data_IF_228919501306
#
_entry.id   IF_228919501306
#
_cell.length_a   1.000
_cell.length_b   1.000
_cell.length_c   1.000
_cell.angle_alpha   90.00
_cell.angle_beta   90.00
_cell.angle_gamma   90.00
#
_symmetry.space_group_name_H-M   'P 1'
#
loop_
_entity.id
_entity.type
_entity.pdbx_description
1 polymer ?
#
# COMPACT_ATOMS: atom_id res chain seq x y z
N UNK A 1 -26.22 -42.30 -16.48
CA UNK A 1 -25.14 -41.43 -16.40
C UNK A 1 -24.97 -40.81 -15.31
N UNK A 2 -24.23 -41.07 -14.16
CA UNK A 2 -23.83 -40.23 -13.03
C UNK A 2 -24.14 -38.96 -13.00
N UNK A 3 -24.25 -38.05 -12.07
CA UNK A 3 -24.80 -36.79 -11.94
C UNK A 3 -23.52 -36.33 -11.12
N UNK A 4 -22.74 -35.32 -11.76
CA UNK A 4 -21.57 -34.66 -11.03
C UNK A 4 -21.75 -34.11 -9.73
N UNK A 5 -21.71 -33.94 -8.67
CA UNK A 5 -21.54 -33.39 -7.51
C UNK A 5 -21.82 -31.71 -7.85
N UNK A 6 -22.44 -31.19 -7.71
CA UNK A 6 -21.94 -29.21 -7.32
C UNK A 6 -21.17 -29.33 -6.15
N UNK A 7 -19.79 -28.53 -6.63
CA UNK A 7 -18.89 -28.21 -5.46
C UNK A 7 -19.36 -26.93 -4.91
N UNK A 8 -19.82 -27.02 -3.81
CA UNK A 8 -20.40 -26.07 -2.77
C UNK A 8 -19.17 -25.72 -2.64
N UNK A 9 -18.54 -24.49 -3.59
CA UNK A 9 -17.69 -23.70 -2.98
C UNK A 9 -17.75 -23.25 -1.73
N UNK A 10 -17.29 -23.18 -0.22
CA UNK A 10 -17.23 -23.18 0.65
C UNK A 10 -16.44 -21.66 0.49
N UNK A 11 -17.43 -20.50 0.53
CA UNK A 11 -17.26 -19.30 0.77
C UNK A 11 -16.63 -18.87 1.92
N UNK A 12 -15.18 -19.24 1.98
CA UNK A 12 -14.26 -18.37 3.33
C UNK A 12 -14.45 -17.30 3.47
N UNK A 13 -14.91 -16.86 4.16
CA UNK A 13 -15.06 -15.71 5.02
C UNK A 13 -13.63 -15.24 5.25
N UNK A 14 -13.54 -14.42 4.94
CA UNK A 14 -11.87 -14.39 5.60
C UNK A 14 -12.30 -14.00 6.63
N UNK A 15 -10.74 -14.17 7.28
CA UNK A 15 -11.06 -14.45 9.02
C UNK A 15 -10.66 -13.01 9.49
N UNK A 16 -10.22 -12.21 8.97
CA UNK A 16 -10.44 -10.91 9.37
C UNK A 16 -11.78 -10.31 9.06
N UNK A 17 -12.87 -10.66 8.13
CA UNK A 17 -14.36 -10.49 8.66
C UNK A 17 -14.41 -11.01 9.94
N UNK A 18 -14.29 -11.98 10.73
CA UNK A 18 -14.98 -12.79 11.83
C UNK A 18 -14.32 -12.47 12.54
N UNK A 19 -13.01 -11.96 12.61
CA UNK A 19 -12.56 -10.87 14.12
C UNK A 19 -12.69 -9.62 13.84
N UNK A 20 -13.22 -9.12 12.75
CA UNK A 20 -13.73 -7.98 12.99
C UNK A 20 -14.06 -6.94 14.20
N UNK A 21 -15.71 -7.85 14.56
CA UNK A 21 -16.54 -7.57 15.59
C UNK A 21 -15.30 -7.29 16.80
N UNK A 22 -14.74 -8.27 17.43
CA UNK A 22 -13.62 -7.92 18.13
C UNK A 22 -12.49 -6.89 18.13
N UNK A 23 -12.36 -6.98 16.97
CA UNK A 23 -10.71 -6.56 17.02
C UNK A 23 -11.55 -4.79 17.05
N UNK A 24 -12.39 -3.97 16.11
CA UNK A 24 -12.62 -3.05 16.44
C UNK A 24 -12.84 -2.12 17.96
N UNK A 25 -13.73 -2.96 18.77
CA UNK A 25 -13.56 -2.42 20.32
C UNK A 25 -11.76 -2.34 20.43
N UNK A 26 -11.32 -3.43 20.57
CA UNK A 26 -10.03 -3.15 21.05
C UNK A 26 -9.41 -2.00 20.35
N UNK A 27 -8.85 -2.09 19.29
CA UNK A 27 -8.34 -0.67 18.33
C UNK A 27 -9.28 0.70 18.67
N UNK A 28 -10.15 0.70 19.33
CA UNK A 28 -11.11 1.91 19.74
C UNK A 28 -10.57 2.26 20.88
N UNK A 29 -10.38 1.15 21.84
CA UNK A 29 -9.84 1.57 23.27
C UNK A 29 -8.65 1.60 23.72
N UNK A 30 -7.93 0.96 22.52
CA UNK A 30 -6.44 1.20 22.39
C UNK A 30 -5.82 2.43 22.34
N UNK A 31 -6.53 2.99 20.64
CA UNK A 31 -6.50 4.49 20.46
C UNK A 31 -7.56 5.54 21.63
N UNK A 32 -7.91 5.30 22.35
CA UNK A 32 -8.32 7.16 23.59
C UNK A 32 -7.35 6.37 23.96
N UNK A 33 -6.83 5.05 24.81
CA UNK A 33 -6.15 4.94 26.09
C UNK A 33 -4.43 5.67 25.58
N UNK A 34 -4.21 5.42 24.22
CA UNK A 34 -3.05 6.09 23.80
C UNK A 34 -2.64 7.78 23.53
N UNK A 35 -4.09 8.15 23.43
CA UNK A 35 -4.80 9.29 23.02
C UNK A 35 -4.12 10.32 23.81
N UNK A 36 -3.71 10.43 25.10
CA UNK A 36 -3.11 11.13 25.95
C UNK A 36 -1.76 11.63 25.86
N UNK A 37 -1.45 10.66 25.64
CA UNK A 37 0.32 9.95 25.38
C UNK A 37 0.62 10.97 23.98
N UNK A 38 0.04 10.39 23.48
CA UNK A 38 0.46 10.76 21.56
C UNK A 38 -0.05 12.36 21.97
N UNK A 39 -1.12 13.34 22.57
CA UNK A 39 -0.95 14.67 22.27
C UNK A 39 0.03 15.07 23.29
N UNK A 40 0.69 14.72 24.85
CA UNK A 40 1.71 14.86 25.27
C UNK A 40 2.89 14.71 24.98
N UNK A 41 3.45 14.01 23.82
CA UNK A 41 4.96 13.32 23.68
C UNK A 41 5.68 14.47 22.59
N UNK A 42 6.57 14.72 23.00
CA UNK A 42 7.59 15.61 22.66
C UNK A 42 8.28 15.09 21.19
N UNK A 43 8.36 13.99 21.04
CA UNK A 43 9.05 13.47 19.90
C UNK A 43 8.31 14.17 18.16
N UNK A 44 9.87 14.80 18.14
CA UNK A 44 10.17 15.27 16.55
C UNK A 44 10.92 14.77 16.16
N UNK A 45 10.54 14.22 15.26
CA UNK A 45 11.70 13.40 14.40
C UNK A 45 12.24 14.22 13.35
N UNK A 46 13.53 14.62 13.13
CA UNK A 46 14.00 15.34 11.61
C UNK A 46 13.21 14.70 10.17
N UNK A 47 12.91 15.40 9.38
CA UNK A 47 12.11 14.87 8.41
C UNK A 47 13.03 15.38 7.12
N UNK A 48 13.38 14.90 6.48
CA UNK A 48 14.36 15.41 4.90
C UNK A 48 12.94 15.40 3.88
N UNK A 49 12.24 16.24 3.93
CA UNK A 49 11.45 16.18 2.70
C UNK A 49 12.13 15.79 0.82
N UNK A 50 11.24 15.21 0.06
CA UNK A 50 11.69 15.12 -1.12
C UNK A 50 11.63 16.44 -1.66
N UNK A 51 12.71 16.84 -2.02
CA UNK A 51 13.55 17.79 -2.20
C UNK A 51 12.76 18.52 -3.26
N UNK A 52 12.37 19.92 -3.61
CA UNK A 52 11.71 20.21 -5.04
C UNK A 52 12.55 19.89 -6.14
N UNK A 53 11.70 19.66 -6.88
CA UNK A 53 12.48 18.99 -8.79
C UNK A 53 13.30 20.10 -9.03
N UNK A 54 13.85 21.92 -8.70
CA UNK A 54 14.48 22.64 -8.63
C UNK A 54 15.59 22.44 -7.88
N UNK A 55 15.80 22.03 -6.94
CA UNK A 55 17.32 21.61 -6.20
C UNK A 55 17.41 20.51 -5.83
N UNK A 56 17.70 19.28 -6.79
CA UNK A 56 17.89 17.88 -7.05
C UNK A 56 18.90 18.18 -8.00
N UNK A 57 20.41 18.35 -8.03
CA UNK A 57 21.38 17.81 -8.81
C UNK A 57 21.02 16.76 -9.89
N UNK A 58 20.03 16.38 -9.56
CA UNK A 58 19.52 15.42 -10.68
C UNK A 58 17.99 15.58 -11.02
N UNK A 59 17.37 16.45 -11.24
CA UNK A 59 15.91 16.65 -11.63
C UNK A 59 15.05 15.21 -12.08
N UNK A 60 16.12 14.25 -12.66
CA UNK A 60 15.35 12.99 -13.34
C UNK A 60 15.03 12.21 -12.21
N UNK A 61 15.24 11.73 -11.12
CA UNK A 61 14.95 10.23 -10.34
C UNK A 61 13.47 10.99 -9.72
N UNK A 62 12.71 11.82 -9.90
CA UNK A 62 11.72 11.52 -9.51
C UNK A 62 10.34 11.49 -10.39
N UNK A 63 9.87 10.53 -10.60
CA UNK A 63 8.75 10.12 -11.66
C UNK A 63 7.01 10.11 -10.92
N UNK A 64 6.26 10.54 -11.76
CA UNK A 64 4.91 10.40 -10.92
C UNK A 64 3.86 9.35 -11.95
N UNK A 65 3.50 8.81 -11.15
CA UNK A 65 2.34 7.81 -11.76
C UNK A 65 0.79 7.98 -11.05
N UNK A 66 0.24 7.35 -12.02
CA UNK A 66 -1.78 7.33 -11.59
C UNK A 66 -1.81 5.90 -12.00
N UNK A 67 -2.66 5.41 -10.56
CA UNK A 67 -3.26 4.36 -10.52
C UNK A 67 -4.58 4.52 -10.71
N UNK A 68 -5.34 4.11 -11.03
CA UNK A 68 -6.68 4.35 -11.63
C UNK A 68 -7.32 2.62 -11.88
N UNK A 69 -8.88 2.50 -11.04
CA UNK A 69 -9.43 1.61 -11.11
C UNK A 69 -10.24 1.82 -12.39
N UNK A 70 -10.22 0.36 -13.12
CA UNK A 70 -10.86 -0.10 -14.45
C UNK A 70 -12.27 0.52 -14.75
N UNK A 71 -12.95 1.28 -15.61
CA UNK A 71 -14.19 1.14 -15.74
C UNK A 71 -15.14 0.14 -16.05
N UNK A 72 -16.56 -0.53 -15.38
CA UNK A 72 -16.81 -1.45 -15.47
C UNK A 72 -16.55 -2.65 -14.61
N UNK A 73 -15.11 -2.60 -14.15
CA UNK A 73 -14.64 -3.92 -13.73
C UNK A 73 -14.68 -3.64 -11.67
N UNK A 74 -15.06 -2.49 -11.63
CA UNK A 74 -15.09 -2.32 -9.89
C UNK A 74 -13.38 -2.66 -9.40
N UNK A 75 -13.47 -2.55 -8.12
CA UNK A 75 -12.00 -2.72 -7.60
C UNK A 75 -11.79 -4.33 -7.77
N UNK A 76 -11.78 -4.57 -9.09
CA UNK A 76 -10.99 -5.94 -9.39
C UNK A 76 -9.58 -5.90 -10.31
N UNK A 77 -9.78 -4.47 -11.18
CA UNK A 77 -8.50 -4.61 -11.92
C UNK A 77 -8.11 -2.73 -11.33
N UNK A 78 -6.91 -2.53 -11.28
CA UNK A 78 -6.39 -1.22 -11.58
C UNK A 78 -5.35 -0.85 -12.31
N UNK A 79 -5.12 -0.21 -13.02
CA UNK A 79 -3.86 0.13 -14.39
C UNK A 79 -3.44 0.77 -13.53
N UNK A 80 -1.70 1.28 -13.80
CA UNK A 80 -1.18 2.07 -13.43
C UNK A 80 0.06 2.82 -14.89
N UNK A 81 -0.14 3.89 -14.91
CA UNK A 81 -0.14 4.74 -16.12
C UNK A 81 0.82 5.90 -15.52
N UNK A 82 1.58 6.33 -16.43
CA UNK A 82 2.53 6.82 -16.16
C UNK A 82 2.16 8.64 -16.00
N UNK A 83 2.38 9.34 -15.63
CA UNK A 83 2.29 11.02 -15.65
C UNK A 83 2.88 11.50 -17.05
N UNK A 84 4.22 11.34 -16.90
CA UNK A 84 5.16 11.73 -18.22
C UNK A 84 4.81 11.67 -19.30
N UNK A 85 4.23 10.44 -19.61
CA UNK A 85 3.77 10.10 -21.07
C UNK A 85 2.08 10.58 -21.10
N UNK A 86 1.80 11.33 -21.44
CA UNK A 86 0.15 11.63 -21.05
C UNK A 86 -0.49 11.19 -21.99
N UNK A 87 -0.42 10.18 -22.82
CA UNK A 87 -1.31 9.68 -24.35
C UNK A 87 -2.33 8.31 -23.11
N UNK A 88 -3.30 8.88 -23.00
CA UNK A 88 -4.50 8.93 -22.44
C UNK A 88 -5.06 7.40 -22.59
N UNK A 89 -4.42 6.18 -23.66
CA UNK A 89 -5.09 5.19 -23.97
C UNK A 89 -5.11 3.69 -23.37
N UNK A 90 -5.58 3.06 -22.79
CA UNK A 90 -5.54 2.14 -22.28
C UNK A 90 -4.26 1.25 -22.54
N UNK A 91 -3.73 1.24 -23.88
CA UNK A 91 -2.85 0.35 -24.26
C UNK A 91 -1.61 0.68 -23.57
N UNK A 92 -1.07 2.15 -22.86
CA UNK A 92 -0.06 2.39 -23.05
C UNK A 92 0.22 1.99 -21.08
N UNK A 93 -0.76 1.30 -20.46
CA UNK A 93 -0.57 0.68 -18.86
C UNK A 93 1.16 0.25 -18.87
N UNK A 94 1.95 0.81 -17.96
CA UNK A 94 3.28 -0.20 -17.15
C UNK A 94 2.57 -1.25 -16.60
N UNK A 95 2.04 -1.26 -15.63
CA UNK A 95 1.03 -2.92 -14.87
C UNK A 95 0.02 -2.50 -14.68
N UNK A 96 -0.56 -3.69 -14.43
CA UNK A 96 -1.90 -3.74 -13.68
C UNK A 96 -2.19 -4.72 -12.49
N UNK A 97 -2.53 -4.25 -11.46
CA UNK A 97 -3.04 -4.92 -10.63
C UNK A 97 -4.73 -5.63 -10.70
N UNK A 98 -4.37 -6.97 -10.69
CA UNK A 98 -5.63 -7.92 -10.93
C UNK A 98 -5.80 -8.64 -9.65
N UNK A 99 -7.26 -8.43 -9.35
CA UNK A 99 -7.59 -9.10 -7.65
C UNK A 99 -7.63 -10.80 -8.03
N UNK A 100 -7.13 -11.09 -6.95
CA UNK A 100 -7.19 -12.77 -6.88
C UNK A 100 -8.78 -13.17 -6.49
N UNK A 101 -9.31 -14.24 -7.46
CA UNK A 101 -10.42 -14.54 -7.02
C UNK A 101 -10.36 -15.38 -5.48
N UNK A 102 -9.74 -15.70 -4.82
CA UNK A 102 -9.76 -16.55 -3.90
C UNK A 102 -9.68 -15.63 -2.76
N UNK A 103 -8.99 -14.40 -2.27
CA UNK A 103 -8.92 -13.43 -1.10
C UNK A 103 -9.33 -12.22 -1.17
N UNK A 104 -10.43 -11.80 -0.86
CA UNK A 104 -10.30 -10.74 -0.62
C UNK A 104 -9.31 -9.17 -0.14
N UNK A 105 -8.54 -8.76 -1.18
CA UNK A 105 -7.33 -7.68 -0.76
C UNK A 105 -6.03 -8.42 -1.60
N UNK A 106 -5.84 -9.67 -1.97
CA UNK A 106 -5.34 -9.60 -2.69
C UNK A 106 -4.79 -9.52 -3.82
N UNK A 107 -3.93 -8.91 -4.64
CA UNK A 107 -3.42 -9.09 -5.73
C UNK A 107 -2.66 -9.13 -6.83
N UNK A 108 -2.28 -9.59 -7.89
CA UNK A 108 -1.29 -9.54 -9.01
C UNK A 108 -0.98 -8.63 -9.06
N UNK A 109 0.24 -8.44 -9.63
CA UNK A 109 0.58 -7.31 -10.21
C UNK A 109 0.90 -7.94 -12.04
N UNK A 110 1.06 -7.50 -12.62
CA UNK A 110 1.46 -7.70 -14.23
C UNK A 110 2.04 -6.54 -15.04
N UNK A 111 3.29 -7.04 -15.33
CA UNK A 111 4.11 -6.03 -16.56
C UNK A 111 3.26 -6.04 -17.94
N UNK A 112 2.79 -5.45 -18.69
CA UNK A 112 2.26 -5.23 -20.12
C UNK A 112 3.46 -6.39 -20.93
N UNK A 113 2.63 -6.92 -21.66
CA UNK A 113 3.14 -7.73 -22.37
C UNK A 113 3.79 -9.14 -21.47
N UNK A 114 3.61 -9.31 -20.25
CA UNK A 114 4.06 -10.54 -19.67
C UNK A 114 2.94 -11.21 -19.47
N UNK A 115 2.82 -12.94 -19.67
CA UNK A 115 2.06 -13.46 -18.68
C UNK A 115 2.36 -14.09 -17.38
N UNK A 116 3.44 -13.62 -17.34
CA UNK A 116 3.48 -13.91 -15.35
C UNK A 116 3.71 -12.76 -14.38
N UNK A 117 3.17 -13.00 -13.20
CA UNK A 117 2.72 -11.97 -12.47
C UNK A 117 4.27 -11.40 -12.10
N UNK A 118 4.52 -9.93 -12.11
CA UNK A 118 5.47 -9.00 -11.55
C UNK A 118 5.69 -9.84 -9.89
N UNK A 119 4.80 -9.28 -9.23
CA UNK A 119 4.25 -9.62 -7.97
C UNK A 119 3.14 -9.98 -7.34
N UNK A 120 2.77 -10.36 -6.02
CA UNK A 120 1.89 -11.30 -5.52
C UNK A 120 1.84 -10.08 -4.43
N UNK A 121 0.52 -9.47 -3.49
CA UNK A 121 0.43 -8.76 -3.13
C UNK A 121 -1.24 -9.37 -2.23
N UNK A 122 -1.16 -9.35 -1.07
CA UNK A 122 -1.83 -9.32 -0.28
C UNK A 122 -1.85 -8.44 0.93
N UNK A 123 -3.47 -7.55 1.26
CA UNK A 123 -3.50 -6.47 1.98
C UNK A 123 -4.53 -7.45 3.14
N UNK A 124 -4.04 -7.18 4.23
CA UNK A 124 -4.68 -7.31 5.44
C UNK A 124 -3.90 -6.95 6.81
N UNK A 125 -4.50 -7.82 7.85
CA UNK A 125 -4.31 -7.76 8.88
C UNK A 125 -2.65 -8.33 9.20
N UNK A 126 -2.24 -9.33 8.12
CA UNK A 126 -0.49 -9.49 7.69
C UNK A 126 -0.56 -9.51 6.26
N UNK A 127 -0.17 -8.23 6.25
CA UNK A 127 -0.02 -7.96 4.81
C UNK A 127 1.50 -8.22 4.19
N UNK A 128 1.32 -8.71 2.82
CA UNK A 128 2.87 -9.46 2.68
C UNK A 128 2.81 -9.12 0.93
N UNK A 129 3.61 -9.03 0.24
CA UNK A 129 4.24 -9.01 -0.94
C UNK A 129 5.05 -9.79 -1.00
N UNK A 130 5.09 -10.60 -2.67
CA UNK A 130 6.15 -11.77 -3.06
C UNK A 130 6.62 -10.67 -4.54
N UNK A 131 7.53 -10.23 -4.39
CA UNK A 131 7.82 -9.73 -5.33
C UNK A 131 8.80 -10.80 -6.42
N UNK A 132 8.64 -11.21 -7.54
CA UNK A 132 8.57 -12.78 -8.42
C UNK A 132 9.63 -11.90 -9.72
N UNK A 133 9.43 -11.02 -10.08
CA UNK A 133 10.64 -10.77 -11.12
C UNK A 133 10.53 -8.95 -11.02
N UNK A 134 11.71 -8.45 -11.44
CA UNK A 134 11.89 -7.18 -12.01
C UNK A 134 12.03 -6.32 -12.94
N UNK A 135 11.71 -5.28 -13.26
CA UNK A 135 11.50 -4.81 -14.73
C UNK A 135 13.06 -4.25 -14.90
N UNK A 136 13.82 -3.94 -13.68
CA UNK A 136 15.01 -3.63 -14.13
C UNK A 136 16.09 -4.15 -13.48
N UNK A 137 17.26 -4.29 -14.38
CA UNK A 137 18.44 -4.97 -13.87
C UNK A 137 19.06 -5.15 -13.02
N UNK A 138 19.42 -3.77 -12.14
CA UNK A 138 19.62 -3.56 -10.93
C UNK A 138 19.03 -3.67 -9.84
N UNK A 139 17.54 -4.00 -9.83
CA UNK A 139 16.80 -4.34 -8.84
C UNK A 139 16.22 -5.94 -8.01
N UNK A 140 16.95 -6.61 -8.80
CA UNK A 140 17.06 -7.90 -8.77
C UNK A 140 17.25 -8.35 -7.10
N UNK A 141 17.71 -7.81 -6.01
CA UNK A 141 18.12 -7.85 -5.06
C UNK A 141 16.72 -7.48 -4.18
N UNK A 142 15.54 -7.27 -4.58
CA UNK A 142 14.23 -6.59 -3.93
C UNK A 142 13.42 -8.08 -4.17
N UNK A 143 13.94 -9.07 -5.07
CA UNK A 143 13.11 -10.35 -4.96
C UNK A 143 12.78 -11.17 -3.92
N UNK A 144 11.51 -11.99 -3.72
CA UNK A 144 11.36 -12.47 -2.82
C UNK A 144 10.37 -11.94 -1.48
N UNK A 145 10.26 -12.39 -0.58
CA UNK A 145 8.77 -11.89 0.49
C UNK A 145 9.43 -11.36 1.08
N UNK A 146 7.96 -9.71 1.11
CA UNK A 146 8.44 -8.52 2.02
C UNK A 146 7.11 -8.78 2.92
N UNK A 147 7.76 -8.47 4.12
CA UNK A 147 6.51 -8.28 5.39
C UNK A 147 5.92 -7.23 5.52
N UNK A 148 4.72 -6.58 5.35
CA UNK A 148 4.42 -5.40 5.88
C UNK A 148 3.57 -5.67 7.16
N UNK A 149 4.45 -4.80 8.48
CA UNK A 149 3.61 -4.49 9.82
C UNK A 149 3.30 -3.63 9.78
N UNK A 150 2.69 -3.70 10.89
CA UNK A 150 1.44 -2.23 11.34
C UNK A 150 2.51 -1.53 12.75
N UNK A 151 3.02 -0.13 12.23
CA UNK A 151 2.98 0.16 13.98
C UNK A 151 2.60 1.30 14.21
N UNK A 152 2.50 1.86 15.43
CA UNK A 152 1.47 2.92 16.29
C UNK A 152 2.47 3.74 17.16
N UNK A 153 3.05 4.95 16.52
CA UNK A 153 3.73 6.13 17.47
C UNK A 153 2.83 7.25 17.83
N UNK A 154 3.38 8.32 18.40
CA UNK A 154 3.06 9.17 19.35
C UNK A 154 2.04 9.74 17.81
N UNK A 155 2.78 10.37 16.76
CA UNK A 155 2.59 11.37 15.71
C UNK A 155 1.63 10.55 14.75
N UNK A 156 1.98 9.47 14.05
CA UNK A 156 0.94 8.27 13.10
C UNK A 156 0.38 7.36 13.35
N UNK A 157 0.12 6.46 12.60
CA UNK A 157 0.44 5.31 12.42
C UNK A 157 0.89 4.46 10.59
N UNK A 158 1.70 3.56 10.73
CA UNK A 158 2.47 3.34 9.88
C UNK A 158 2.44 1.53 9.46
N UNK A 159 2.65 1.57 8.34
CA UNK A 159 2.52 0.27 7.66
C UNK A 159 4.00 -0.32 7.41
N UNK A 160 4.92 -0.51 7.82
CA UNK A 160 7.02 -0.52 7.36
C UNK A 160 6.90 -1.95 7.25
N UNK A 161 8.04 -1.72 6.81
CA UNK A 161 8.87 -2.83 6.14
C UNK A 161 10.13 -2.73 5.70
N UNK A 162 11.14 -3.92 5.83
CA UNK A 162 12.64 -3.44 5.34
C UNK A 162 12.60 -4.31 3.70
N UNK A 163 14.23 -3.55 3.33
CA UNK A 163 14.32 -3.91 2.16
C UNK A 163 15.97 -4.29 2.27
N UNK A 164 16.42 -5.05 1.40
CA UNK A 164 17.76 -5.50 1.06
C UNK A 164 18.97 -4.87 1.58
N UNK A 165 18.62 -3.15 1.60
CA UNK A 165 19.25 -1.87 1.89
C UNK A 165 19.90 -1.86 3.23
N UNK A 166 19.05 -3.14 4.45
CA UNK A 166 19.13 -2.70 5.82
C UNK A 166 18.38 -1.77 6.27
N UNK A 167 17.60 -1.17 5.77
CA UNK A 167 16.26 0.17 6.21
C UNK A 167 15.34 -0.29 6.44
N UNK A 168 14.66 0.94 7.48
CA UNK A 168 13.21 0.24 7.44
C UNK A 168 12.45 1.34 6.68
N UNK A 169 11.40 1.13 5.74
CA UNK A 169 10.73 2.23 5.18
C UNK A 169 9.58 2.15 5.58
N UNK A 170 9.25 2.83 5.36
CA UNK A 170 7.52 2.82 6.35
C UNK A 170 6.70 4.19 5.59
N UNK A 171 5.34 3.47 5.50
CA UNK A 171 3.82 4.50 4.86
C UNK A 171 3.43 5.38 6.19
N UNK A 172 3.11 6.25 6.19
CA UNK A 172 2.07 7.23 6.62
C UNK A 172 0.69 7.31 6.66
N UNK A 173 -0.27 7.39 7.71
CA UNK A 173 -1.54 7.40 7.72
C UNK A 173 -1.75 8.75 6.44
N UNK A 174 -1.56 9.83 7.67
CA UNK A 174 -2.09 11.71 7.37
C UNK A 174 -1.34 11.79 6.12
N UNK A 175 -0.19 11.69 6.41
CA UNK A 175 0.66 12.24 5.39
C UNK A 175 1.02 11.62 3.77
N UNK A 176 0.92 10.13 4.13
CA UNK A 176 0.76 9.09 2.98
C UNK A 176 2.02 9.77 1.78
N UNK A 177 3.18 9.59 2.81
CA UNK A 177 4.80 9.89 2.52
C UNK A 177 5.39 8.07 2.77
N UNK A 178 5.92 7.55 1.77
CA UNK A 178 7.14 6.46 2.19
C UNK A 178 8.18 7.36 2.79
N UNK A 179 8.96 6.72 3.76
CA UNK A 179 9.94 7.31 4.67
C UNK A 179 10.88 6.70 5.03
N UNK A 180 12.22 6.54 3.98
CA UNK A 180 13.57 5.40 4.51
C UNK A 180 13.48 6.42 6.12
N UNK A 181 13.11 5.18 6.93
CA UNK A 181 13.99 5.78 8.52
C UNK A 181 15.54 5.02 8.55
N UNK A 182 15.87 6.28 9.06
CA UNK A 182 17.33 5.67 10.05
C UNK A 182 17.15 5.66 12.05
N UNK A 183 17.84 4.84 11.92
CA UNK A 183 17.88 4.79 13.39
C UNK A 183 16.32 5.06 14.28
N UNK A 184 15.37 3.93 13.92
CA UNK A 184 13.93 3.64 13.76
C UNK A 184 13.85 3.74 15.43
N UNK A 185 12.89 4.34 15.98
CA UNK A 185 13.15 4.44 17.71
C UNK A 185 14.17 5.27 18.84
N UNK A 186 15.19 5.56 18.26
CA UNK A 186 16.14 6.77 19.24
C UNK A 186 15.72 8.28 18.88
N UNK A 187 14.14 8.25 19.22
CA UNK A 187 13.90 9.72 19.37
C UNK A 187 14.31 10.74 18.76
N UNK A 188 15.27 11.41 19.21
CA UNK A 188 16.02 12.70 18.64
C UNK A 188 17.13 11.91 17.35
N UNK A 189 17.59 10.78 17.39
CA UNK A 189 18.51 10.88 16.30
C UNK A 189 17.41 9.82 15.31
N UNK A 190 16.68 9.99 15.28
CA UNK A 190 15.66 9.29 14.18
C UNK A 190 15.53 10.33 13.15
N UNK A 191 15.78 9.79 11.54
CA UNK A 191 15.98 10.59 10.52
C UNK A 191 14.68 9.81 9.61
N UNK A 192 14.17 10.17 9.54
CA UNK A 192 12.82 10.24 8.10
C UNK A 192 13.45 10.93 7.07
N UNK A 193 13.81 10.79 5.97
CA UNK A 193 13.89 10.92 4.72
C UNK A 193 12.72 10.73 3.98
N UNK A 194 11.61 11.75 2.91
CA UNK A 194 10.88 10.78 2.24
C UNK A 194 11.17 10.51 0.60
N UNK A 195 10.79 9.66 0.49
CA UNK A 195 10.99 8.76 -1.12
C UNK A 195 9.94 8.35 -1.84
N UNK A 196 9.11 8.91 -1.39
CA UNK A 196 7.72 8.77 -1.78
C UNK A 196 6.88 9.66 -1.48
N UNK A 197 5.47 10.03 -2.02
CA UNK A 197 4.67 10.76 -1.88
C UNK A 197 3.29 10.19 -2.58
N UNK A 198 2.05 10.21 -1.79
CA UNK A 198 0.64 9.82 -2.37
C UNK A 198 -0.65 10.87 -2.02
N UNK A 199 -1.13 11.34 -2.94
CA UNK A 199 -2.18 11.53 -3.89
C UNK A 199 -3.44 10.45 -3.58
N UNK A 200 -4.43 10.28 -2.64
CA UNK A 200 -5.66 9.07 -2.71
C UNK A 200 -6.53 9.73 -3.62
N UNK A 201 -7.34 9.28 -4.91
CA UNK A 201 -8.22 9.74 -5.38
C UNK A 201 -9.26 9.02 -5.39
N UNK A 202 -10.43 9.73 -4.05
CA UNK A 202 -11.67 8.85 -3.95
C UNK A 202 -12.35 8.09 -4.72
N UNK A 203 -12.59 6.69 -4.77
CA UNK A 203 -13.34 6.15 -5.69
C UNK A 203 -12.36 5.38 -6.39
N UNK A 204 -11.71 6.37 -7.20
CA UNK A 204 -10.71 6.08 -8.52
C UNK A 204 -9.63 5.36 -8.29
N UNK A 205 -8.76 5.60 -7.15
CA UNK A 205 -7.43 5.15 -6.72
C UNK A 205 -6.84 6.01 -6.34
N UNK A 206 -5.29 6.28 -6.49
CA UNK A 206 -4.18 7.06 -6.23
C UNK A 206 -3.20 7.80 -6.92
N UNK A 207 -2.82 8.77 -7.04
CA UNK A 207 -1.72 9.24 -7.99
C UNK A 207 -0.39 9.04 -6.69
N UNK A 208 0.91 8.61 -7.28
CA UNK A 208 2.07 8.59 -6.09
C UNK A 208 3.08 9.36 -7.07
N UNK A 209 3.76 9.84 -6.40
CA UNK A 209 5.70 10.16 -6.91
C UNK A 209 6.59 9.59 -6.03
N UNK A 210 7.63 8.95 -6.82
CA UNK A 210 8.61 8.13 -6.50
C UNK A 210 9.74 8.31 -6.94
N UNK A 211 10.68 8.70 -5.83
CA UNK A 211 12.77 8.84 -6.29
C UNK A 211 12.99 7.66 -6.41
N UNK A 212 12.75 7.40 -7.83
CA UNK A 212 13.35 6.32 -8.33
C UNK A 212 14.91 6.14 -7.85
N UNK A 213 15.31 6.76 -7.59
CA UNK A 213 17.14 6.61 -7.38
C UNK A 213 17.28 5.90 -5.34
N UNK A 214 16.12 5.76 -5.07
CA UNK A 214 16.13 5.25 -3.32
C UNK A 214 15.46 3.97 -2.71
N UNK A 215 14.20 4.03 -4.27
CA UNK A 215 13.60 2.94 -4.37
C UNK A 215 13.25 2.47 -5.44
N UNK A 216 12.93 0.87 -5.61
CA UNK A 216 12.26 0.50 -6.80
C UNK A 216 10.85 1.23 -7.10
N UNK A 217 10.33 1.49 -8.35
CA UNK A 217 8.89 1.58 -8.14
C UNK A 217 7.96 0.62 -8.07
N UNK A 218 8.13 -0.73 -8.15
CA UNK A 218 7.52 -1.71 -8.22
C UNK A 218 7.54 -1.69 -6.58
N UNK A 219 8.51 -2.24 -6.47
CA UNK A 219 8.11 -1.74 -4.38
C UNK A 219 6.99 -0.47 -3.86
N UNK A 220 7.21 0.68 -4.51
CA UNK A 220 6.95 1.83 -3.87
C UNK A 220 5.13 1.56 -4.67
N UNK A 221 4.78 1.04 -5.70
CA UNK A 221 3.55 0.54 -6.28
C UNK A 221 2.68 -0.60 -5.05
N UNK A 222 3.92 -1.41 -5.14
CA UNK A 222 2.53 -2.28 -4.23
C UNK A 222 2.49 -2.52 -2.85
N UNK A 223 3.73 -1.86 -2.01
CA UNK A 223 3.14 -1.00 -0.81
C UNK A 223 2.37 -0.38 -0.68
N UNK A 224 2.37 0.81 -1.72
CA UNK A 224 0.95 1.92 -1.72
C UNK A 224 -0.09 1.30 -1.80
N UNK A 225 -0.27 0.26 -2.57
CA UNK A 225 -1.60 -0.53 -3.03
C UNK A 225 -2.01 -1.13 -1.53
N UNK A 226 -0.88 -1.94 -1.23
CA UNK A 226 -1.31 -2.50 0.40
C UNK A 226 -1.86 -1.30 1.33
N UNK A 227 -1.38 0.10 1.10
CA UNK A 227 -1.60 1.15 2.00
C UNK A 227 -2.66 1.55 1.40
N UNK A 228 -2.70 1.76 0.50
CA UNK A 228 -4.12 2.02 -0.10
C UNK A 228 -5.75 1.40 0.06
N UNK A 229 -5.28 -0.27 -0.05
CA UNK A 229 -6.20 -0.83 0.78
C UNK A 229 -6.58 -0.91 1.78
N UNK A 230 -5.99 -0.81 2.81
CA UNK A 230 -5.85 -1.27 3.88
C UNK A 230 -5.70 -0.29 4.94
N UNK A 231 -4.78 0.73 4.13
CA UNK A 231 -4.48 2.00 5.58
C UNK A 231 -5.44 3.09 5.33
N UNK A 232 -5.11 3.76 4.22
CA UNK A 232 -5.90 5.24 3.59
C UNK A 232 -6.98 5.32 3.17
N UNK A 233 -7.82 4.13 2.57
CA UNK A 233 -9.00 3.96 2.80
C UNK A 233 -10.13 3.73 3.47
N UNK A 234 -9.72 3.82 5.05
CA UNK A 234 -10.04 3.31 6.60
C UNK A 234 -10.34 4.80 7.09
N UNK A 235 -11.48 5.42 7.45
CA UNK A 235 -11.79 5.87 8.54
C UNK A 235 -11.12 5.70 9.98
N UNK A 236 -10.79 4.29 10.20
CA UNK A 236 -10.43 4.10 11.65
C UNK A 236 -8.64 4.70 11.43
N UNK A 237 -7.80 4.48 9.97
CA UNK A 237 -6.64 4.91 9.92
C UNK A 237 -5.94 3.41 10.30
N UNK A 238 -6.54 2.16 10.70
CA UNK A 238 -6.10 0.99 11.21
C UNK A 238 -6.24 0.40 10.38
N UNK A 239 -5.40 -0.17 9.68
CA UNK A 239 -5.07 -1.93 8.42
C UNK A 239 -5.98 -2.96 9.38
N UNK A 240 -6.36 -3.54 7.98
CA UNK A 240 -6.30 -4.92 8.68
C UNK A 240 -7.97 -5.56 9.16
N UNK A 241 -8.87 -4.21 9.30
CA UNK A 241 -9.91 -4.59 9.99
C UNK A 241 -11.11 -3.84 9.36
N UNK A 242 -12.20 -5.18 8.46
CA UNK A 242 -13.10 -4.94 7.94
C UNK A 242 -14.38 -4.98 8.65
N UNK A 243 -15.32 -3.61 7.94
CA UNK A 243 -16.58 -3.32 7.83
C UNK A 243 -17.58 -4.28 7.29
N UNK A 244 -18.90 -4.81 8.04
CA UNK A 244 -19.75 -5.65 6.67
C UNK A 244 -20.24 -4.57 5.84
N UNK A 245 -21.09 -4.86 4.97
CA UNK A 245 -21.53 -4.36 3.95
C UNK A 245 -22.64 -3.54 4.14
N UNK A 246 -22.54 -1.96 3.81
CA UNK A 246 -24.04 -1.47 4.28
C UNK A 246 -24.14 -0.90 2.65
N UNK A 247 -26.24 -1.04 2.40
CA UNK A 247 -26.43 -0.94 1.10
C UNK A 247 -26.52 0.11 0.30
N UNK A 248 -26.06 1.37 0.95
CA UNK A 248 -26.07 2.65 -0.19
C UNK A 248 -24.55 3.07 -0.55
N UNK A 249 -23.58 2.15 -0.27
CA UNK A 249 -22.29 2.95 -0.26
C UNK A 249 -21.96 1.79 -1.66
N UNK A 250 -20.42 1.93 -2.10
CA UNK A 250 -19.30 0.76 -3.24
C UNK A 250 -19.37 0.17 -1.83
N UNK A 251 -19.34 -0.97 -2.46
CA UNK A 251 -19.27 -2.62 -1.65
C UNK A 251 -18.11 -3.17 -0.86
N UNK A 252 -17.23 -1.74 -1.03
CA UNK A 252 -16.07 -1.65 0.06
C UNK A 252 -15.30 -0.42 -0.04
N UNK A 253 -16.93 0.65 0.94
CA UNK A 253 -16.08 1.54 1.41
C UNK A 253 -15.79 1.07 2.63
N UNK A 254 -14.36 1.57 3.42
CA UNK A 254 -13.68 1.22 4.88
C UNK A 254 -13.80 2.89 5.38
N UNK A 255 -15.89 2.87 5.59
CA UNK A 255 -15.71 4.09 6.78
C UNK A 255 -14.65 3.24 8.04
#
# INVERSE_FOLDING_TARGET
MPSIPANTVATNMPIELLLSPIMRPLVLAKAVLFHPHRETSRYVPNIIDVGPVSTQTNPTSVKSYTVRREFGQGAKVYGVFDDANPIKHIDQRLYWFVRSRAVKGAYKMYTTGEAQATAHIRAGLRSNILMIQSTSDDDEFELGWHVMGHRVDAIDSYRLFELKDGFTYQWTTKGKFMEKVHNLGEKESEVRERVASVTVLPGHGFQIQIDESKVSREMALTTAMISFIDQWNTQLGVGGIYYPYQPSQVRWKRD
#
